data_IF_792711925290
#
_entry.id   IF_792711925290
#
_cell.length_a   1.000
_cell.length_b   1.000
_cell.length_c   1.000
_cell.angle_alpha   90.00
_cell.angle_beta   90.00
_cell.angle_gamma   90.00
#
_symmetry.space_group_name_H-M   'P 1'
#
loop_
_entity.id
_entity.type
_entity.pdbx_description
1 polymer ?
#
# COMPACT_ATOMS: atom_id res chain seq x y z
N UNK A 1 3.23 24.27 -10.00
CA UNK A 1 4.37 23.01 -10.44
C UNK A 1 3.19 22.20 -10.69
N UNK A 2 2.06 21.97 -11.49
CA UNK A 2 1.48 20.87 -11.93
C UNK A 2 1.55 19.48 -11.37
N UNK A 3 0.78 19.00 -10.93
CA UNK A 3 0.25 17.97 -10.20
C UNK A 3 1.44 16.89 -11.26
N UNK A 4 0.83 16.66 -12.37
CA UNK A 4 1.17 15.80 -13.40
C UNK A 4 2.56 15.77 -13.44
N UNK A 5 3.70 17.08 -13.28
CA UNK A 5 4.81 17.28 -13.24
C UNK A 5 5.10 16.58 -12.14
N UNK A 6 4.99 16.79 -10.82
CA UNK A 6 5.32 16.42 -9.36
C UNK A 6 5.13 15.01 -9.43
N UNK A 7 4.81 14.09 -10.53
CA UNK A 7 4.07 12.75 -10.45
C UNK A 7 5.64 12.47 -11.44
N UNK A 8 5.64 12.95 -12.68
CA UNK A 8 6.16 12.51 -13.19
C UNK A 8 8.19 12.62 -13.06
N UNK A 9 7.94 13.80 -11.63
CA UNK A 9 9.47 13.90 -11.96
C UNK A 9 10.04 12.88 -10.56
N UNK A 10 8.84 12.35 -9.24
CA UNK A 10 8.99 12.32 -8.22
C UNK A 10 8.50 10.77 -8.05
N UNK A 11 8.21 10.38 -9.12
CA UNK A 11 7.62 9.02 -8.94
C UNK A 11 6.29 8.59 -7.98
N UNK A 12 5.69 9.83 -7.09
CA UNK A 12 4.48 9.43 -6.04
C UNK A 12 4.15 10.58 -6.06
N UNK A 13 2.57 10.89 -6.02
CA UNK A 13 1.72 12.36 -5.49
C UNK A 13 1.28 11.64 -3.78
N UNK A 14 1.07 12.64 -3.66
CA UNK A 14 -0.08 12.69 -2.13
C UNK A 14 -0.97 13.61 -2.15
N UNK A 15 -2.21 12.76 -2.23
CA UNK A 15 -3.43 13.56 -2.14
C UNK A 15 -4.15 14.02 -0.83
N UNK A 16 -3.82 14.90 -0.01
CA UNK A 16 -4.00 15.32 1.50
C UNK A 16 -5.52 15.60 1.70
N UNK A 17 -6.47 14.97 2.81
CA UNK A 17 -7.26 14.89 3.36
C UNK A 17 -8.52 14.85 1.90
N UNK A 18 -8.10 13.54 1.07
CA UNK A 18 -8.95 13.27 -0.15
C UNK A 18 -10.10 12.14 0.56
N UNK A 19 -9.76 11.59 1.70
CA UNK A 19 -11.22 10.94 2.29
C UNK A 19 -11.35 11.38 3.55
N UNK A 20 -12.92 11.61 3.48
CA UNK A 20 -13.20 12.13 5.01
C UNK A 20 -12.92 11.10 5.91
N UNK A 21 -12.74 11.38 7.00
CA UNK A 21 -12.60 10.29 7.52
C UNK A 21 -13.58 9.65 8.86
N UNK A 22 -14.90 10.17 8.66
CA UNK A 22 -15.97 8.95 9.12
C UNK A 22 -15.74 8.04 7.54
N UNK A 23 -15.36 8.07 6.58
CA UNK A 23 -15.42 7.10 4.97
C UNK A 23 -14.21 6.19 6.00
N UNK A 24 -13.44 6.76 6.27
CA UNK A 24 -12.18 5.79 6.83
C UNK A 24 -12.29 5.38 8.14
N UNK A 25 -12.83 5.70 9.18
CA UNK A 25 -13.58 5.11 10.26
C UNK A 25 -14.40 3.69 9.85
N UNK A 26 -15.43 4.00 8.84
CA UNK A 26 -16.49 2.71 8.47
C UNK A 26 -15.37 1.47 7.67
N UNK A 27 -14.19 2.13 6.74
CA UNK A 27 -13.39 1.11 6.33
C UNK A 27 -12.46 0.39 7.60
N UNK A 28 -11.95 1.19 8.71
CA UNK A 28 -11.23 0.95 10.17
C UNK A 28 -12.56 -0.63 10.28
N UNK A 29 -13.57 -0.25 10.42
CA UNK A 29 -14.67 -0.65 11.70
C UNK A 29 -14.81 -2.16 10.61
N UNK A 30 -14.96 -2.21 9.43
CA UNK A 30 -15.01 -3.11 8.26
C UNK A 30 -14.26 -4.00 8.62
N UNK A 31 -12.09 -3.25 8.07
CA UNK A 31 -11.56 -4.17 8.59
C UNK A 31 -11.52 -5.23 9.68
N UNK A 32 -11.86 -4.64 10.84
CA UNK A 32 -11.82 -5.51 12.40
C UNK A 32 -13.15 -6.66 12.45
N UNK A 33 -14.37 -6.07 11.86
CA UNK A 33 -15.16 -7.16 11.54
C UNK A 33 -14.97 -8.58 10.60
N UNK A 34 -14.16 -8.04 9.78
CA UNK A 34 -13.60 -9.46 8.65
C UNK A 34 -12.03 -10.53 9.15
N UNK A 35 -11.77 -10.01 10.78
CA UNK A 35 -10.62 -10.86 10.82
C UNK A 35 -10.48 -11.25 12.23
N UNK A 36 -9.31 -12.05 12.62
CA UNK A 36 -8.99 -13.15 13.38
C UNK A 36 -8.07 -12.33 14.25
N UNK A 37 -8.09 -12.39 15.34
CA UNK A 37 -7.13 -12.02 16.66
C UNK A 37 -5.61 -11.21 16.41
N UNK A 38 -5.15 -11.66 15.24
CA UNK A 38 -4.03 -11.25 14.93
C UNK A 38 -3.96 -9.71 14.53
N UNK A 39 -5.00 -9.71 14.01
CA UNK A 39 -5.03 -8.07 13.87
C UNK A 39 -5.27 -6.99 15.46
N UNK A 40 -5.58 -7.63 15.57
CA UNK A 40 -5.95 -6.87 17.36
C UNK A 40 -4.09 -6.35 18.40
N UNK A 41 -3.47 -7.80 17.53
CA UNK A 41 -2.72 -8.05 18.48
C UNK A 41 -1.31 -6.24 18.01
N UNK A 42 -1.21 -5.51 19.13
CA UNK A 42 -0.20 -4.49 18.63
C UNK A 42 1.25 -4.43 19.26
N UNK A 43 1.68 -6.12 19.31
CA UNK A 43 2.96 -6.64 19.64
C UNK A 43 2.70 -8.13 18.99
N UNK A 44 4.13 -8.09 18.24
CA UNK A 44 4.46 -9.75 17.66
C UNK A 44 4.74 -10.43 18.61
N UNK A 45 4.20 -10.66 19.78
CA UNK A 45 4.64 -11.52 20.49
C UNK A 45 3.67 -12.54 20.51
N UNK A 46 3.84 -13.89 20.16
CA UNK A 46 3.21 -15.00 20.31
C UNK A 46 2.59 -15.66 18.78
N UNK A 47 3.04 -15.17 17.77
CA UNK A 47 3.18 -16.28 16.32
C UNK A 47 4.20 -17.43 17.54
N UNK A 48 4.05 -18.47 17.05
CA UNK A 48 5.03 -19.82 17.83
C UNK A 48 6.03 -19.47 17.53
N UNK A 49 6.96 -19.65 18.08
CA UNK A 49 8.23 -19.45 17.29
C UNK A 49 9.23 -21.10 16.75
N UNK A 50 7.80 -22.32 17.23
CA UNK A 50 7.89 -23.17 16.25
C UNK A 50 6.97 -23.42 15.35
N UNK A 51 7.81 -23.49 13.79
CA UNK A 51 6.69 -23.63 12.90
C UNK A 51 5.60 -24.50 12.72
N UNK A 52 4.88 -24.77 13.81
CA UNK A 52 3.63 -25.02 13.67
C UNK A 52 2.73 -24.31 13.18
N UNK A 53 1.68 -24.56 12.06
CA UNK A 53 0.87 -23.61 11.06
C UNK A 53 -0.04 -23.24 12.17
N UNK A 54 -0.16 -21.79 11.77
CA UNK A 54 -1.85 -21.19 12.34
C UNK A 54 -2.52 -21.59 10.99
N UNK A 55 -3.35 -22.38 11.23
CA UNK A 55 -4.26 -22.61 10.07
C UNK A 55 -5.97 -21.21 9.83
N UNK A 56 -4.78 -19.96 9.86
CA UNK A 56 -5.74 -19.15 9.77
C UNK A 56 -5.84 -18.82 8.54
N UNK A 57 -7.11 -19.02 7.49
CA UNK A 57 -7.33 -19.15 6.53
C UNK A 57 -8.50 -17.72 6.42
N UNK A 58 -7.00 -16.83 6.15
CA UNK A 58 -7.60 -15.42 5.61
C UNK A 58 -6.40 -14.40 6.03
N UNK A 59 -5.49 -14.61 6.66
CA UNK A 59 -4.45 -13.69 6.72
C UNK A 59 -3.18 -13.93 5.88
N UNK A 60 -2.51 -13.31 5.68
CA UNK A 60 -1.24 -13.52 4.38
C UNK A 60 -0.70 -12.91 5.44
N UNK A 61 0.48 -13.29 6.01
CA UNK A 61 2.04 -13.10 6.70
C UNK A 61 2.89 -12.66 5.77
N UNK A 62 3.15 -11.55 5.10
CA UNK A 62 3.78 -11.19 4.21
C UNK A 62 5.39 -10.19 5.12
N UNK A 63 6.15 -11.17 5.36
CA UNK A 63 7.30 -10.65 5.79
C UNK A 63 6.86 -9.59 7.15
N UNK A 64 5.92 -9.93 8.14
CA UNK A 64 5.71 -8.87 9.00
C UNK A 64 4.29 -8.22 9.19
N UNK A 65 4.24 -7.96 7.48
CA UNK A 65 2.69 -7.34 6.93
C UNK A 65 1.76 -8.16 7.52
N UNK A 66 0.57 -7.96 8.22
CA UNK A 66 -0.86 -8.38 7.87
C UNK A 66 -1.75 -7.76 7.11
N UNK A 67 -2.15 -8.83 6.29
CA UNK A 67 -3.47 -8.32 4.79
C UNK A 67 -4.01 -9.29 4.94
N UNK A 68 -5.14 -8.48 4.77
CA UNK A 68 -6.80 -8.95 4.54
C UNK A 68 -7.75 -8.59 3.38
N UNK A 69 -8.33 -9.39 3.36
CA UNK A 69 -9.38 -8.84 2.05
C UNK A 69 -10.67 -8.23 2.36
N UNK A 70 -11.08 -7.38 1.85
CA UNK A 70 -11.79 -6.24 1.47
C UNK A 70 -13.09 -7.05 1.31
N UNK A 71 -14.32 -7.31 2.44
CA UNK A 71 -15.21 -7.69 2.30
C UNK A 71 -16.29 -7.18 0.49
N UNK A 72 -17.02 -8.18 -0.01
CA UNK A 72 -17.37 -8.12 -0.83
C UNK A 72 -18.43 -7.00 -0.76
N UNK A 73 -18.45 -6.08 -2.03
CA UNK A 73 -18.93 -4.39 -3.17
C UNK A 73 -18.52 -3.47 -2.65
N UNK A 74 -17.54 -3.81 -1.17
CA UNK A 74 -16.61 -2.44 -1.16
C UNK A 74 -15.69 -2.15 -1.79
N UNK A 75 -14.84 -3.40 -2.09
CA UNK A 75 -14.07 -3.14 -3.68
C UNK A 75 -14.31 -2.08 -4.94
N UNK A 76 -16.12 -2.21 -5.04
CA UNK A 76 -16.22 -1.44 -6.22
C UNK A 76 -16.57 -0.20 -5.97
N UNK A 77 -17.11 -0.02 -4.31
CA UNK A 77 -17.10 1.36 -4.19
C UNK A 77 -15.41 2.06 -4.11
N UNK A 78 -14.62 1.51 -3.41
CA UNK A 78 -13.13 1.91 -3.37
C UNK A 78 -12.93 2.41 -5.02
N UNK A 79 -12.39 1.18 -5.70
CA UNK A 79 -12.30 1.56 -7.38
C UNK A 79 -12.82 2.73 -7.79
N UNK A 80 -14.46 3.04 -7.95
CA UNK A 80 -15.24 4.23 -8.26
C UNK A 80 -14.53 5.38 -7.54
N UNK A 81 -14.75 5.38 -6.17
CA UNK A 81 -14.57 6.65 -5.51
C UNK A 81 -12.76 7.04 -5.64
N UNK A 82 -12.07 5.72 -6.25
CA UNK A 82 -10.78 6.37 -5.90
C UNK A 82 -10.27 6.76 -7.37
N UNK A 83 -10.92 6.03 -8.01
CA UNK A 83 -10.69 6.39 -9.66
C UNK A 83 -10.02 7.59 -10.54
N UNK A 84 -10.47 8.72 -9.71
CA UNK A 84 -10.32 10.03 -10.07
C UNK A 84 -8.45 9.99 -10.01
N UNK A 85 -8.21 9.93 -9.18
CA UNK A 85 -6.94 9.74 -7.82
C UNK A 85 -5.71 9.53 -9.40
N UNK A 86 -5.91 8.18 -9.55
CA UNK A 86 -5.04 6.99 -10.59
C UNK A 86 -5.60 7.79 -12.24
N UNK A 87 -6.92 7.82 -12.30
CA UNK A 87 -7.33 8.08 -13.66
C UNK A 87 -6.80 9.70 -14.34
N UNK A 88 -6.43 10.43 -13.58
CA UNK A 88 -5.59 11.95 -13.71
C UNK A 88 -4.27 11.58 -14.30
N UNK A 89 -3.67 10.85 -14.24
CA UNK A 89 -2.53 10.08 -14.71
C UNK A 89 -2.29 9.17 -15.53
N UNK A 90 -3.16 8.07 -15.49
CA UNK A 90 -3.22 6.95 -16.15
C UNK A 90 -4.72 6.43 -16.66
N UNK A 91 -5.20 7.50 -17.80
CA UNK A 91 -6.75 7.69 -18.26
C UNK A 91 -7.31 6.44 -18.64
N UNK A 92 -6.93 5.06 -19.04
CA UNK A 92 -7.25 4.05 -19.00
C UNK A 92 -6.92 2.73 -18.00
N UNK A 93 -6.25 3.11 -16.95
CA UNK A 93 -6.17 2.42 -16.08
C UNK A 93 -7.41 1.90 -15.11
N UNK A 94 -7.53 0.86 -14.23
CA UNK A 94 -8.41 0.43 -13.60
C UNK A 94 -7.61 -0.27 -12.44
N UNK A 95 -8.70 -0.51 -11.32
CA UNK A 95 -8.10 -0.77 -9.62
C UNK A 95 -8.01 -2.46 -10.16
N UNK A 96 -6.83 -3.46 -9.98
CA UNK A 96 -6.85 -5.05 -10.07
C UNK A 96 -7.08 -5.58 -8.70
N UNK A 97 -7.13 -5.19 -7.46
CA UNK A 97 -7.27 -5.46 -6.31
C UNK A 97 -7.38 -4.39 -4.80
N UNK A 98 -8.19 -4.93 -4.34
CA UNK A 98 -7.97 -3.83 -2.72
C UNK A 98 -7.76 -4.76 -1.49
N UNK A 99 -6.87 -4.84 -0.35
CA UNK A 99 -6.35 -4.99 0.51
C UNK A 99 -6.54 -4.24 1.65
N UNK A 100 -6.77 -4.69 2.91
CA UNK A 100 -6.33 -3.75 4.42
C UNK A 100 -4.70 -4.58 4.31
N UNK A 101 -4.00 -3.66 4.64
CA UNK A 101 -3.05 -3.92 5.19
C UNK A 101 -2.49 -2.92 6.86
N UNK A 102 -1.97 -3.93 7.79
CA UNK A 102 -1.68 -3.36 8.82
C UNK A 102 0.19 -4.28 8.79
N UNK A 103 0.76 -2.54 9.70
CA UNK A 103 2.28 -3.15 10.12
C UNK A 103 1.79 -3.21 11.66
N UNK A 104 2.10 -4.45 12.86
CA UNK A 104 2.02 -4.39 13.57
C UNK A 104 3.31 -3.26 14.05
N UNK A 105 3.02 -3.48 15.50
CA UNK A 105 4.30 -2.36 16.19
C UNK A 105 5.54 -3.15 16.40
N UNK A 106 6.61 -2.98 16.35
CA UNK A 106 7.47 -3.58 16.64
C UNK A 106 8.05 -4.71 15.82
N UNK A 107 7.29 -4.54 14.49
CA UNK A 107 7.80 -4.92 13.64
C UNK A 107 9.48 -4.27 13.11
N UNK A 108 10.61 -5.51 12.34
CA UNK A 108 11.18 -4.44 11.41
C UNK A 108 10.81 -3.73 10.53
N UNK A 109 11.29 -2.92 9.64
CA UNK A 109 11.16 -2.75 8.27
C UNK A 109 11.88 -3.52 6.98
N UNK A 110 10.69 -3.78 6.35
CA UNK A 110 10.14 -4.17 5.45
C UNK A 110 11.25 -4.13 4.41
N UNK A 111 11.86 -5.37 3.79
CA UNK A 111 12.96 -4.68 2.39
C UNK A 111 12.37 -3.94 1.52
N UNK A 112 12.81 -3.41 0.87
CA UNK A 112 12.33 -2.51 0.31
C UNK A 112 12.13 -3.35 -1.15
N UNK A 113 11.09 -2.64 -2.08
CA UNK A 113 10.71 -3.77 -3.15
C UNK A 113 9.75 -2.48 -4.06
N UNK A 114 9.49 -3.11 -5.00
CA UNK A 114 8.18 -2.16 -5.76
C UNK A 114 6.95 -3.22 -5.68
N UNK A 115 6.00 -2.52 -5.72
CA UNK A 115 5.13 -2.89 -5.66
C UNK A 115 4.08 -3.22 -6.33
N UNK A 116 4.42 -4.19 -7.68
CA UNK A 116 3.73 -4.75 -8.47
C UNK A 116 3.38 -6.03 -8.41
N UNK A 117 2.06 -6.48 -9.04
CA UNK A 117 1.70 -7.95 -9.08
C UNK A 117 2.71 -8.47 -10.45
N UNK A 118 2.82 -9.44 -10.05
CA UNK A 118 3.35 -10.59 -11.48
C UNK A 118 2.99 -9.80 -12.58
N UNK A 119 4.19 -9.75 -13.33
CA UNK A 119 4.10 -9.05 -14.67
C UNK A 119 3.05 -9.82 -15.69
N UNK A 120 2.71 -9.49 -16.63
CA UNK A 120 1.97 -10.46 -17.40
C UNK A 120 3.07 -10.37 -18.68
N UNK A 121 2.81 -11.65 -19.04
CA UNK A 121 4.31 -12.34 -20.11
C UNK A 121 4.08 -11.35 -20.75
N UNK A 122 5.05 -10.83 -21.55
CA UNK A 122 5.29 -9.30 -22.79
C UNK A 122 5.18 -8.69 -22.44
N UNK A 123 5.28 -8.09 -21.09
CA UNK A 123 5.08 -6.73 -20.91
C UNK A 123 6.57 -6.12 -20.99
N UNK A 124 6.75 -5.18 -21.70
CA UNK A 124 7.86 -4.07 -22.27
C UNK A 124 8.32 -3.33 -20.40
N UNK A 125 9.10 -4.15 -19.76
CA UNK A 125 9.56 -3.71 -18.65
C UNK A 125 10.60 -2.01 -18.63
N UNK A 126 10.69 -2.12 -19.75
CA UNK A 126 11.12 -0.26 -20.13
C UNK A 126 9.88 0.82 -20.59
N UNK A 127 8.70 0.23 -20.63
CA UNK A 127 7.63 0.89 -20.87
C UNK A 127 6.99 0.93 -19.39
N UNK A 128 7.50 1.78 -18.67
CA UNK A 128 7.65 2.37 -17.16
C UNK A 128 5.91 2.36 -17.22
N UNK A 129 5.03 2.88 -18.14
CA UNK A 129 3.50 3.38 -17.81
C UNK A 129 2.52 2.26 -18.04
N UNK A 130 2.84 0.71 -18.67
CA UNK A 130 2.48 -0.61 -18.54
C UNK A 130 2.93 -1.07 -16.94
N UNK A 131 3.45 -0.34 -15.86
CA UNK A 131 3.95 -0.85 -14.96
C UNK A 131 2.62 -0.98 -14.15
N UNK A 132 2.13 -2.03 -13.44
CA UNK A 132 1.08 -1.84 -12.34
C UNK A 132 1.65 -0.65 -11.28
N UNK A 133 0.65 0.62 -11.00
CA UNK A 133 0.91 0.99 -9.65
C UNK A 133 0.63 0.38 -8.10
N UNK A 134 0.69 1.61 -7.54
CA UNK A 134 -0.21 0.97 -6.40
C UNK A 134 -0.65 2.30 -5.76
N UNK A 135 -1.81 2.14 -5.13
CA UNK A 135 -3.08 3.38 -4.54
C UNK A 135 -2.98 3.02 -3.27
N UNK A 136 -2.44 3.70 -2.32
CA UNK A 136 -2.74 3.85 -0.68
C UNK A 136 -3.42 4.48 0.15
N UNK A 137 -4.57 4.68 1.00
CA UNK A 137 -5.13 5.20 1.55
C UNK A 137 -4.79 5.15 2.80
N UNK A 138 -4.61 6.15 3.54
CA UNK A 138 -3.42 5.79 5.08
C UNK A 138 -5.67 6.06 5.87
N UNK A 139 -4.85 4.98 6.70
CA UNK A 139 -6.39 5.01 7.57
C UNK A 139 -5.92 5.08 8.91
N UNK A 140 -4.80 5.53 9.49
CA UNK A 140 -4.19 5.96 10.57
C UNK A 140 -3.14 7.19 9.76
N UNK A 141 -2.91 7.72 10.96
CA UNK A 141 -1.86 9.24 11.24
C UNK A 141 -0.56 8.10 11.70
N UNK A 142 0.54 8.99 10.76
CA UNK A 142 1.88 8.64 11.14
C UNK A 142 2.16 7.56 9.88
N UNK A 143 1.44 6.83 9.27
CA UNK A 143 1.44 5.55 8.27
C UNK A 143 2.97 6.31 7.55
N UNK A 144 4.01 5.44 7.28
CA UNK A 144 5.38 6.09 7.53
C UNK A 144 5.83 5.14 6.34
N UNK A 145 6.57 5.15 4.99
CA UNK A 145 7.20 4.54 4.57
C UNK A 145 8.65 5.28 3.87
N UNK A 146 9.65 4.22 3.80
CA UNK A 146 10.52 4.57 3.10
C UNK A 146 10.58 4.51 1.77
N UNK A 147 11.64 5.43 1.37
CA UNK A 147 11.46 5.36 -0.27
C UNK A 147 12.66 6.04 -0.86
N UNK A 148 13.09 5.22 -2.00
CA UNK A 148 14.61 5.05 -2.88
C UNK A 148 14.00 5.52 -4.27
N UNK A 149 13.21 6.24 -4.46
CA UNK A 149 13.43 6.66 -5.87
C UNK A 149 12.64 5.53 -6.62
N UNK A 150 12.50 5.98 -8.21
CA UNK A 150 12.03 5.11 -9.30
C UNK A 150 13.20 4.67 -10.57
N UNK A 151 13.69 5.45 -10.56
CA UNK A 151 15.26 5.50 -11.42
C UNK A 151 16.39 4.34 -10.90
N UNK A 152 16.32 3.94 -10.02
CA UNK A 152 17.41 3.45 -8.94
C UNK A 152 17.30 1.92 -9.36
N UNK A 153 18.52 1.10 -9.88
CA UNK A 153 18.47 -0.38 -9.73
C UNK A 153 18.81 -1.33 -8.26
N UNK A 154 19.58 0.21 -7.60
CA UNK A 154 19.85 -0.61 -6.43
C UNK A 154 19.48 0.35 -5.11
N UNK A 155 18.90 -0.28 -4.08
CA UNK A 155 18.74 0.41 -2.99
C UNK A 155 20.02 0.50 -1.95
N UNK A 156 19.85 1.95 -1.71
CA UNK A 156 21.43 2.52 -0.98
C UNK A 156 20.61 2.99 0.67
N UNK A 157 20.92 2.62 1.33
CA UNK A 157 20.63 3.43 2.73
C UNK A 157 20.50 5.08 2.99
N UNK A 158 21.64 5.34 1.91
CA UNK A 158 22.36 6.70 2.39
C UNK A 158 20.80 7.83 0.75
N UNK A 159 20.08 6.89 0.11
CA UNK A 159 19.36 7.79 -0.93
C UNK A 159 17.90 7.63 0.27
N UNK A 160 17.74 6.88 1.22
CA UNK A 160 16.58 6.39 2.21
C UNK A 160 15.94 8.38 2.03
N UNK A 161 14.65 8.39 1.48
CA UNK A 161 13.71 9.60 2.08
C UNK A 161 12.28 9.23 2.75
N UNK A 162 11.71 9.60 3.44
CA UNK A 162 10.50 9.11 4.40
C UNK A 162 9.57 10.03 3.65
N UNK A 163 8.70 9.11 3.56
CA UNK A 163 6.74 9.82 3.29
C UNK A 163 6.05 9.54 4.29
N UNK A 164 5.67 10.40 4.90
CA UNK A 164 4.69 10.25 5.78
C UNK A 164 3.33 10.64 5.25
N UNK A 165 1.74 10.11 5.63
CA UNK A 165 0.90 10.01 5.61
C UNK A 165 -0.23 10.02 6.58
N UNK A 166 -1.21 10.89 6.91
CA UNK A 166 -2.56 10.78 7.83
C UNK A 166 -3.28 10.48 7.30
N UNK A 167 -4.21 10.19 8.58
CA UNK A 167 -5.64 9.61 8.33
C UNK A 167 -6.09 10.31 7.19
N UNK A 168 -7.02 10.07 5.95
CA UNK A 168 -7.34 10.35 4.59
C UNK A 168 -6.58 10.91 3.54
N UNK A 169 -5.45 11.07 3.96
CA UNK A 169 -4.44 10.99 3.13
C UNK A 169 -4.51 9.85 1.70
N UNK A 170 -4.26 10.04 0.23
CA UNK A 170 -4.15 9.09 -0.71
C UNK A 170 -2.96 9.45 -1.39
N UNK A 171 -1.54 8.28 -1.36
CA UNK A 171 -0.74 8.14 -1.73
C UNK A 171 -0.93 7.17 -3.16
N UNK A 172 -0.50 8.09 -4.24
CA UNK A 172 -0.32 6.99 -5.32
C UNK A 172 1.05 6.97 -5.55
N UNK A 173 1.95 5.74 -6.46
CA UNK A 173 2.78 5.44 -6.61
C UNK A 173 2.91 4.89 -8.14
N UNK A 174 4.28 5.19 -8.52
CA UNK A 174 3.98 4.24 -9.91
C UNK A 174 4.79 3.09 -9.67
N UNK A 175 4.56 1.68 -10.46
CA UNK A 175 5.04 0.79 -10.62
C UNK A 175 6.38 0.63 -10.23
N UNK A 176 7.38 1.34 -10.59
CA UNK A 176 8.51 1.53 -10.69
C UNK A 176 9.31 1.76 -9.60
N UNK A 177 8.84 2.26 -8.71
CA UNK A 177 8.80 2.99 -7.79
C UNK A 177 9.09 2.19 -6.33
N UNK A 178 10.30 2.19 -5.81
CA UNK A 178 11.01 1.42 -4.54
C UNK A 178 10.25 2.25 -3.35
N UNK A 179 9.76 1.02 -2.46
CA UNK A 179 9.20 1.25 -1.26
C UNK A 179 9.88 0.24 -0.46
N UNK A 180 9.80 1.04 1.30
CA UNK A 180 9.90 0.06 2.17
C UNK A 180 8.66 0.81 3.54
N UNK A 181 7.89 -0.29 3.52
CA UNK A 181 7.19 0.01 4.75
C UNK A 181 7.68 0.30 6.03
N UNK A 182 7.71 0.97 6.75
CA UNK A 182 8.30 1.35 8.44
C UNK A 182 7.57 0.40 9.50
N UNK A 183 7.83 -0.27 10.57
CA UNK A 183 7.34 -1.04 11.30
C UNK A 183 7.50 -0.55 12.85
#
# INVERSE_FOLDING_TARGET
MQVRETFARKGYVIFYDAVSEDTIDEWRASARQTQTEAWFTDVVHDLPKNGDPVEDHELINDEGRVKAVIPDQLPRRLSRMLARFYRTFFPAADANDWEYQKTPAGTNDLPARREFAAMPVGTNIMDTSALPGSIFVATDNDTSFYTYGWNHNIVLRSNRRQIEVSKGDVLLIRGDFIIAPVG
#
